data_IF_513423105591
#
_entry.id   IF_513423105591
#
_cell.length_a   1.000
_cell.length_b   1.000
_cell.length_c   1.000
_cell.angle_alpha   90.00
_cell.angle_beta   90.00
_cell.angle_gamma   90.00
#
_symmetry.space_group_name_H-M   'P 1'
#
loop_
_entity.id
_entity.type
_entity.pdbx_description
1 polymer ?
#
# COMPACT_ATOMS: atom_id res chain seq x y z
N UNK A 1 20.20 -9.59 -18.10
CA UNK A 1 21.35 -8.06 -17.38
C UNK A 1 22.39 -8.91 -17.41
N UNK A 2 23.45 -8.12 -17.54
CA UNK A 2 24.92 -7.93 -16.52
C UNK A 2 24.11 -7.43 -15.19
N UNK A 3 23.74 -7.56 -14.02
CA UNK A 3 23.22 -6.81 -12.65
C UNK A 3 22.54 -7.51 -11.95
N UNK A 4 22.19 -8.34 -11.87
CA UNK A 4 21.50 -9.15 -10.80
C UNK A 4 22.23 -9.48 -10.22
N UNK A 5 22.31 -9.59 -8.52
CA UNK A 5 23.08 -10.26 -8.38
C UNK A 5 21.88 -11.57 -7.82
N UNK A 6 21.99 -12.26 -8.06
CA UNK A 6 20.93 -13.58 -7.97
C UNK A 6 21.02 -13.78 -6.24
N UNK A 7 22.49 -13.82 -5.79
CA UNK A 7 22.98 -14.36 -4.62
C UNK A 7 22.27 -13.04 -3.37
N UNK A 8 22.32 -12.05 -3.99
CA UNK A 8 22.21 -10.75 -3.13
C UNK A 8 20.26 -11.08 -3.00
N UNK A 9 19.80 -11.43 -3.95
CA UNK A 9 18.27 -11.58 -3.94
C UNK A 9 17.34 -12.45 -3.49
N UNK A 10 17.97 -13.23 -3.43
CA UNK A 10 17.95 -14.85 -2.45
C UNK A 10 18.49 -14.62 -1.36
N UNK A 11 19.34 -14.22 -0.73
CA UNK A 11 19.23 -13.55 0.97
C UNK A 11 18.65 -13.26 1.42
N UNK A 12 18.20 -11.47 0.38
CA UNK A 12 16.89 -10.99 0.85
C UNK A 12 15.56 -12.07 0.95
N UNK A 13 14.83 -12.69 0.15
CA UNK A 13 13.85 -13.34 0.22
C UNK A 13 14.57 -14.29 1.60
N UNK A 14 15.13 -14.64 1.72
CA UNK A 14 15.74 -15.44 2.72
C UNK A 14 15.10 -15.13 3.89
N UNK A 15 16.08 -13.80 4.70
CA UNK A 15 15.70 -13.15 5.25
C UNK A 15 14.06 -12.50 5.58
N UNK A 16 13.42 -12.07 4.81
CA UNK A 16 12.23 -11.64 4.91
C UNK A 16 11.63 -13.07 4.89
N UNK A 17 11.50 -14.32 4.40
CA UNK A 17 10.85 -15.45 5.43
C UNK A 17 11.23 -15.42 6.45
N UNK A 18 12.26 -15.53 6.80
CA UNK A 18 13.01 -15.60 8.44
C UNK A 18 12.06 -14.89 9.55
N UNK A 19 11.58 -13.31 8.92
CA UNK A 19 11.23 -12.85 10.08
C UNK A 19 9.44 -12.81 9.68
N UNK A 20 9.02 -13.05 8.47
CA UNK A 20 7.64 -12.81 8.10
C UNK A 20 6.85 -14.19 8.09
N UNK A 21 7.56 -15.03 7.41
CA UNK A 21 7.30 -16.48 6.84
C UNK A 21 5.78 -16.56 7.89
N UNK A 22 4.67 -16.87 7.31
CA UNK A 22 3.74 -17.63 7.75
C UNK A 22 3.36 -16.43 8.87
N UNK A 23 3.26 -15.41 8.79
CA UNK A 23 2.70 -14.14 9.80
C UNK A 23 1.13 -14.04 8.79
N UNK A 24 0.28 -13.76 10.11
CA UNK A 24 -1.37 -13.87 9.31
C UNK A 24 -1.51 -12.63 10.09
N UNK A 25 -2.65 -11.72 9.61
CA UNK A 25 -2.89 -10.67 9.95
C UNK A 25 -4.46 -10.58 8.81
N UNK A 26 -5.26 -10.02 9.77
CA UNK A 26 -6.85 -9.57 8.87
C UNK A 26 -6.28 -8.23 8.28
N UNK A 27 -6.59 -8.05 7.03
CA UNK A 27 -6.58 -6.61 6.78
C UNK A 27 -7.69 -6.07 6.42
N UNK A 28 -8.16 -4.78 6.81
CA UNK A 28 -8.93 -4.04 7.35
C UNK A 28 -9.35 -3.73 5.83
N UNK A 29 -8.79 -2.89 5.07
CA UNK A 29 -8.07 -2.02 3.94
C UNK A 29 -9.01 -2.95 2.77
N UNK A 30 -8.75 -4.59 2.99
CA UNK A 30 -9.42 -5.34 2.02
C UNK A 30 -10.51 -6.38 2.14
N UNK A 31 -10.83 -6.33 3.80
CA UNK A 31 -12.02 -6.39 4.38
C UNK A 31 -11.64 -8.35 4.82
N UNK A 32 -10.35 -8.62 4.58
CA UNK A 32 -10.18 -10.02 4.34
C UNK A 32 -9.24 -10.90 5.11
N UNK A 33 -8.33 -12.02 5.23
CA UNK A 33 -7.64 -12.15 6.00
C UNK A 33 -5.88 -12.42 4.87
N UNK A 34 -4.86 -12.10 5.35
CA UNK A 34 -3.73 -12.42 4.84
C UNK A 34 -2.64 -13.04 5.19
N UNK A 35 -1.83 -13.95 4.44
CA UNK A 35 -0.82 -14.82 5.02
C UNK A 35 0.30 -14.01 4.57
N UNK A 36 1.56 -13.45 4.85
CA UNK A 36 2.79 -13.71 4.38
C UNK A 36 3.15 -14.71 4.18
N UNK A 37 3.54 -14.54 2.41
CA UNK A 37 3.96 -16.27 2.45
C UNK A 37 5.31 -15.58 1.50
N UNK A 38 6.34 -16.29 1.02
CA UNK A 38 7.55 -16.09 -0.04
C UNK A 38 7.63 -17.70 -0.83
N UNK A 39 6.62 -17.74 -2.22
CA UNK A 39 6.66 -18.53 -2.83
C UNK A 39 7.42 -17.35 -4.34
N UNK A 40 8.52 -17.69 -4.48
CA UNK A 40 9.21 -17.53 -5.48
C UNK A 40 8.37 -17.84 -6.97
N UNK A 41 8.50 -16.95 -8.07
CA UNK A 41 7.39 -16.57 -9.00
C UNK A 41 8.56 -16.76 -9.88
N UNK A 42 8.44 -17.99 -10.45
CA UNK A 42 9.80 -18.28 -11.86
C UNK A 42 9.24 -18.22 -13.39
N UNK A 43 7.88 -18.25 -13.12
CA UNK A 43 6.89 -17.85 -14.26
C UNK A 43 6.60 -16.46 -14.52
N UNK A 44 6.78 -15.71 -13.59
CA UNK A 44 6.46 -14.11 -13.68
C UNK A 44 7.50 -13.27 -15.31
N UNK A 45 8.02 -14.37 -15.71
CA UNK A 45 9.00 -14.12 -17.00
C UNK A 45 8.03 -13.81 -18.00
N UNK A 46 6.95 -15.15 -18.60
CA UNK A 46 5.74 -15.25 -19.48
C UNK A 46 4.96 -14.24 -19.76
N UNK A 47 4.72 -13.14 -19.02
CA UNK A 47 3.72 -12.41 -18.92
C UNK A 47 4.16 -11.09 -18.53
N UNK A 48 5.41 -10.65 -17.80
CA UNK A 48 5.91 -9.17 -17.71
C UNK A 48 7.29 -8.96 -18.06
N UNK A 49 7.99 -9.56 -19.15
CA UNK A 49 9.38 -8.99 -19.48
C UNK A 49 10.46 -9.41 -19.10
N UNK A 50 11.65 -10.00 -19.70
CA UNK A 50 12.64 -10.95 -18.91
C UNK A 50 13.65 -10.45 -17.93
N UNK A 51 13.11 -8.66 -17.82
CA UNK A 51 14.22 -8.16 -16.98
C UNK A 51 13.54 -8.19 -15.55
N UNK A 52 12.31 -8.48 -15.62
CA UNK A 52 11.49 -8.70 -14.28
C UNK A 52 11.11 -10.51 -13.63
N UNK A 53 12.20 -11.11 -14.53
CA UNK A 53 12.12 -12.74 -14.22
C UNK A 53 12.91 -13.03 -12.48
N UNK A 54 14.19 -12.74 -12.19
CA UNK A 54 14.48 -13.36 -11.22
C UNK A 54 14.66 -13.05 -9.93
N UNK A 55 13.50 -11.77 -10.02
CA UNK A 55 13.81 -10.91 -8.55
C UNK A 55 12.39 -11.16 -7.98
N UNK A 56 11.09 -11.80 -8.09
CA UNK A 56 9.83 -10.98 -7.78
C UNK A 56 10.05 -12.54 -6.96
N UNK A 57 8.96 -12.82 -5.30
CA UNK A 57 8.37 -13.53 -4.47
C UNK A 57 7.24 -13.18 -4.64
N UNK A 58 6.00 -14.15 -4.85
CA UNK A 58 4.94 -14.20 -4.21
C UNK A 58 4.53 -13.74 -2.82
N UNK A 59 4.22 -12.44 -2.37
CA UNK A 59 4.09 -12.32 -1.09
C UNK A 59 3.10 -12.35 0.21
N UNK A 60 1.98 -12.30 -0.46
CA UNK A 60 0.85 -12.41 0.27
C UNK A 60 -0.02 -13.26 -0.28
N UNK A 61 -0.89 -14.26 0.06
CA UNK A 61 -1.61 -14.79 0.24
C UNK A 61 -3.39 -14.53 0.68
N UNK A 62 -3.89 -14.63 -0.35
CA UNK A 62 -5.10 -13.74 0.18
C UNK A 62 -6.29 -15.35 0.06
N UNK A 63 -7.40 -14.91 1.04
CA UNK A 63 -8.64 -15.86 1.43
C UNK A 63 -9.79 -16.06 0.09
N UNK A 64 -9.51 -14.88 -0.70
CA UNK A 64 -10.23 -14.19 -1.59
C UNK A 64 -9.44 -14.39 -3.10
N UNK A 65 -10.53 -14.26 -4.16
CA UNK A 65 -9.70 -13.85 -5.60
C UNK A 65 -9.70 -12.33 -5.52
N UNK A 66 -8.56 -12.04 -5.50
CA UNK A 66 -8.57 -10.63 -5.69
C UNK A 66 -7.97 -10.05 -7.16
N UNK A 67 -8.22 -8.76 -7.44
CA UNK A 67 -7.87 -7.97 -9.20
C UNK A 67 -6.24 -7.48 -9.43
N UNK A 68 -5.38 -8.08 -8.40
CA UNK A 68 -4.23 -8.24 -8.09
C UNK A 68 -3.35 -9.52 -7.25
N UNK A 69 -2.10 -9.61 -7.68
CA UNK A 69 -1.22 -10.22 -6.28
C UNK A 69 -0.47 -8.83 -6.16
N UNK A 70 0.01 -9.23 -4.80
CA UNK A 70 1.19 -8.40 -4.44
C UNK A 70 3.01 -9.21 -3.87
N UNK A 71 3.71 -8.69 -4.73
CA UNK A 71 4.90 -9.34 -4.19
C UNK A 71 5.96 -9.03 -4.02
N UNK A 72 7.43 -9.44 -3.49
CA UNK A 72 8.48 -8.45 -2.93
C UNK A 72 9.43 -8.61 -4.37
N UNK A 73 10.18 -7.50 -4.17
CA UNK A 73 10.64 -7.50 -5.72
C UNK A 73 12.23 -7.67 -4.87
N UNK A 74 13.26 -7.78 -5.91
CA UNK A 74 14.79 -7.73 -5.53
C UNK A 74 15.36 -7.03 -4.70
N UNK A 75 14.91 -6.01 -5.12
CA UNK A 75 15.03 -4.61 -4.49
C UNK A 75 14.64 -4.02 -3.34
N UNK A 76 13.96 -5.31 -2.61
CA UNK A 76 13.06 -4.76 -1.01
C UNK A 76 11.62 -3.99 -1.14
N UNK A 77 11.60 -3.80 -2.37
CA UNK A 77 9.69 -3.11 -2.55
C UNK A 77 9.16 -4.14 -3.03
N UNK A 78 7.69 -3.36 -2.64
CA UNK A 78 6.99 -4.43 -2.71
C UNK A 78 5.93 -3.75 -3.55
N UNK A 79 5.39 -4.44 -4.73
CA UNK A 79 4.53 -4.36 -5.45
C UNK A 79 3.25 -4.58 -6.26
N UNK A 80 2.54 -4.39 -6.55
CA UNK A 80 1.44 -4.57 -7.12
C UNK A 80 1.10 -5.16 -7.82
N UNK A 81 0.69 -6.17 -8.82
CA UNK A 81 0.38 -6.90 -10.06
C UNK A 81 -0.90 -6.97 -10.35
N UNK A 82 -1.46 -6.64 -11.34
CA UNK A 82 -2.83 -6.76 -11.62
C UNK A 82 -2.70 -7.31 -13.01
N UNK A 83 -3.88 -8.16 -12.71
CA UNK A 83 -4.13 -9.40 -13.77
C UNK A 83 -5.12 -9.00 -15.01
N UNK A 84 -4.96 -8.37 -16.34
CA UNK A 84 -6.20 -8.39 -17.53
C UNK A 84 -5.45 -8.31 -18.81
N UNK A 85 -6.38 -8.24 -19.61
CA UNK A 85 -5.82 -8.81 -21.49
C UNK A 85 -4.80 -7.56 -22.03
N UNK A 86 -4.19 -6.57 -21.63
CA UNK A 86 -3.45 -5.91 -21.56
C UNK A 86 -2.27 -6.01 -21.02
N UNK A 87 -1.92 -6.98 -20.39
CA UNK A 87 -0.70 -7.12 -19.53
C UNK A 87 -0.43 -5.74 -18.39
N UNK A 88 -0.58 -5.95 -17.18
CA UNK A 88 -0.98 -5.00 -15.91
C UNK A 88 0.33 -4.41 -15.54
N UNK A 89 0.52 -2.88 -15.72
CA UNK A 89 1.85 -2.51 -14.99
C UNK A 89 2.31 -3.00 -13.05
N UNK A 90 3.04 -3.27 -13.43
CA UNK A 90 3.81 -3.84 -11.94
C UNK A 90 4.15 -2.44 -11.50
N UNK A 91 3.02 -2.06 -10.15
CA UNK A 91 3.59 -1.34 -9.57
C UNK A 91 4.09 -0.80 -8.19
N UNK A 92 5.06 -0.32 -8.14
CA UNK A 92 5.65 -0.18 -6.59
C UNK A 92 4.81 0.21 -5.80
N UNK A 93 4.68 -0.17 -4.55
CA UNK A 93 3.46 0.83 -3.17
C UNK A 93 4.42 0.81 -2.20
N UNK A 94 4.60 0.24 -1.50
CA UNK A 94 5.95 0.05 -0.56
C UNK A 94 7.26 0.15 -0.89
N UNK A 95 7.80 0.89 0.18
CA UNK A 95 9.55 0.55 -0.23
C UNK A 95 10.05 -0.86 0.79
N UNK A 96 9.35 -1.45 1.18
CA UNK A 96 9.18 -3.04 1.92
C UNK A 96 8.14 -3.66 2.74
N UNK A 97 8.67 -4.38 3.17
CA UNK A 97 7.49 -5.44 3.93
C UNK A 97 7.02 -4.80 5.12
N UNK A 98 7.92 -4.19 6.09
CA UNK A 98 7.45 -3.40 7.24
C UNK A 98 6.98 -1.86 7.42
N UNK A 99 6.78 -1.14 5.71
CA UNK A 99 5.83 -0.56 5.64
C UNK A 99 4.65 -0.44 5.25
N UNK A 100 4.57 -1.79 4.43
CA UNK A 100 3.26 -2.39 4.39
C UNK A 100 2.50 -2.60 5.29
N UNK A 101 3.31 -3.56 6.54
CA UNK A 101 2.75 -4.01 7.59
C UNK A 101 2.42 -3.05 8.30
N UNK A 102 2.92 -1.74 8.40
CA UNK A 102 3.01 -0.76 9.44
C UNK A 102 1.34 0.28 8.63
N UNK A 103 0.98 0.38 7.57
CA UNK A 103 0.09 0.60 6.43
C UNK A 103 -1.50 0.57 7.49
N UNK A 104 -1.34 -1.09 7.16
CA UNK A 104 -2.13 -2.45 7.51
C UNK A 104 -2.22 -2.30 9.38
N UNK A 105 -1.72 -1.91 9.81
CA UNK A 105 -1.78 -1.70 11.28
C UNK A 105 -2.48 -0.14 11.49
N UNK A 106 -1.88 0.67 10.75
CA UNK A 106 -3.33 1.97 10.66
C UNK A 106 -4.09 1.53 10.59
N UNK A 107 -4.54 1.20 9.81
CA UNK A 107 -6.02 0.84 8.72
C UNK A 107 -6.38 -0.15 10.15
N UNK A 108 -5.76 -1.30 10.76
CA UNK A 108 -6.91 -1.72 11.87
C UNK A 108 -6.85 -0.63 12.61
N UNK A 109 -5.87 0.22 13.80
CA UNK A 109 -6.08 1.00 14.27
C UNK A 109 -7.48 2.05 13.95
N UNK A 110 -7.69 2.74 12.77
CA UNK A 110 -8.51 3.64 12.37
C UNK A 110 -9.95 2.63 12.22
N UNK A 111 -9.91 1.61 11.95
CA UNK A 111 -11.28 1.07 12.40
C UNK A 111 -12.12 1.10 13.49
N UNK A 112 -11.26 1.14 14.61
CA UNK A 112 -12.01 1.46 15.77
C UNK A 112 -12.86 2.97 15.92
N UNK A 113 -11.95 4.06 14.86
CA UNK A 113 -12.14 5.27 15.33
C UNK A 113 -13.61 5.61 14.64
N UNK A 114 -13.59 7.12 14.50
CA UNK A 114 -14.83 7.74 13.82
C UNK A 114 -14.26 7.96 12.52
N UNK A 115 -14.87 7.55 11.31
CA UNK A 115 -15.04 7.73 9.89
C UNK A 115 -15.72 9.13 9.47
N UNK A 116 -14.87 10.28 9.71
CA UNK A 116 -15.12 11.77 9.16
C UNK A 116 -15.13 12.14 7.28
N UNK A 117 -14.34 11.45 6.58
CA UNK A 117 -14.99 11.00 5.14
C UNK A 117 -13.89 10.05 4.72
N UNK A 118 -14.72 9.44 3.57
CA UNK A 118 -14.43 7.85 3.06
C UNK A 118 -15.00 8.33 1.72
N UNK A 119 -13.88 9.24 0.83
CA UNK A 119 -14.78 9.29 -0.54
C UNK A 119 -13.82 9.23 -2.03
N UNK A 120 -14.61 9.43 -2.74
CA UNK A 120 -14.01 8.84 -4.72
C UNK A 120 -13.36 10.25 -4.98
N UNK A 121 -12.48 10.99 -4.29
CA UNK A 121 -11.53 12.22 -5.53
C UNK A 121 -12.22 13.13 -5.70
N UNK A 122 -12.84 14.14 -5.24
CA UNK A 122 -13.40 15.51 -5.23
C UNK A 122 -12.44 16.31 -4.52
N UNK A 123 -11.66 16.89 -4.79
CA UNK A 123 -10.49 18.00 -4.21
C UNK A 123 -9.59 17.53 -3.42
N UNK A 124 -9.13 15.88 -4.39
CA UNK A 124 -7.91 15.52 -3.32
C UNK A 124 -6.83 16.27 -3.80
N UNK A 125 -6.12 17.19 -4.63
CA UNK A 125 -5.72 17.96 -4.80
C UNK A 125 -5.35 18.67 -3.92
N UNK A 126 -6.50 19.69 -3.62
CA UNK A 126 -6.17 20.60 -2.58
C UNK A 126 -6.20 19.79 -1.19
N UNK A 127 -6.86 18.61 -1.20
CA UNK A 127 -6.24 17.85 0.33
C UNK A 127 -4.86 17.67 0.36
N UNK A 128 -3.87 16.94 -0.90
CA UNK A 128 -2.97 16.59 -0.68
C UNK A 128 -1.59 17.68 -1.05
N UNK A 129 -2.55 19.03 -1.20
CA UNK A 129 -1.34 20.64 -1.09
C UNK A 129 -1.76 20.45 0.48
N UNK A 130 -2.86 20.58 0.98
CA UNK A 130 -3.16 21.00 2.16
C UNK A 130 -2.41 19.89 3.30
N UNK A 131 -1.99 18.91 2.85
CA UNK A 131 -1.88 17.32 3.91
C UNK A 131 -0.29 18.14 3.93
N UNK A 132 0.46 19.20 3.26
CA UNK A 132 2.07 19.15 3.77
C UNK A 132 2.42 19.49 5.21
N UNK A 133 0.87 20.42 5.77
CA UNK A 133 1.28 21.33 7.16
C UNK A 133 0.82 19.93 7.86
N UNK A 134 0.70 18.95 7.88
CA UNK A 134 0.48 17.31 8.78
C UNK A 134 1.39 16.99 8.74
N UNK A 135 1.79 16.22 10.31
CA UNK A 135 2.72 15.38 10.66
C UNK A 135 2.87 14.44 9.49
N UNK A 136 3.82 13.89 8.97
CA UNK A 136 3.71 12.52 8.09
C UNK A 136 3.70 11.41 9.25
N UNK A 137 3.52 10.10 9.07
CA UNK A 137 3.46 9.38 9.41
C UNK A 137 4.73 7.90 8.62
N UNK A 138 6.38 8.48 8.58
CA UNK A 138 7.51 8.30 7.35
C UNK A 138 7.11 6.31 7.24
N UNK A 139 7.23 5.86 8.48
CA UNK A 139 7.02 4.50 8.38
C UNK A 139 5.75 3.51 7.83
N UNK A 140 4.41 4.14 7.68
CA UNK A 140 3.98 3.59 6.75
C UNK A 140 3.58 4.13 5.41
N UNK A 141 4.01 5.14 5.16
CA UNK A 141 4.70 5.99 3.84
C UNK A 141 4.93 4.73 2.54
N UNK A 142 4.67 4.83 1.33
CA UNK A 142 4.74 4.31 0.34
C UNK A 142 5.16 4.71 -0.87
N UNK A 143 5.62 4.14 -2.02
CA UNK A 143 5.93 5.45 -3.35
C UNK A 143 4.43 5.76 -3.86
N UNK A 144 3.41 5.13 -3.59
CA UNK A 144 2.02 5.46 -3.72
C UNK A 144 0.90 5.78 -2.52
N UNK A 145 1.58 5.40 -1.62
CA UNK A 145 0.43 5.70 -0.27
C UNK A 145 1.22 6.68 0.64
N UNK A 146 0.39 7.43 1.19
CA UNK A 146 1.07 8.66 2.45
C UNK A 146 0.18 8.45 3.37
N UNK A 147 0.61 8.31 4.42
CA UNK A 147 -0.04 8.35 5.85
C UNK A 147 0.12 9.66 6.32
N UNK A 148 -0.47 10.79 7.30
CA UNK A 148 -0.38 11.59 8.49
C UNK A 148 -1.18 11.91 9.35
N UNK A 149 -0.59 11.96 10.59
CA UNK A 149 -1.54 12.64 11.51
C UNK A 149 -1.51 14.09 12.32
N UNK A 150 -2.45 14.47 12.80
CA UNK A 150 -2.09 15.73 13.38
C UNK A 150 -3.76 15.46 14.22
N UNK A 151 -3.37 16.08 15.68
CA UNK A 151 -4.52 16.70 16.68
C UNK A 151 -5.94 15.63 16.36
N UNK A 152 -5.61 14.36 17.05
CA UNK A 152 -6.10 13.24 17.12
C UNK A 152 -6.80 12.83 15.72
N UNK A 153 -6.63 13.18 14.35
CA UNK A 153 -7.08 12.29 13.27
C UNK A 153 -5.99 11.68 12.54
N UNK A 154 -6.47 11.43 11.46
CA UNK A 154 -5.61 10.49 10.37
C UNK A 154 -5.63 10.70 9.02
N UNK A 155 -4.92 11.23 8.24
CA UNK A 155 -5.44 11.30 6.50
C UNK A 155 -4.89 10.15 6.11
N UNK A 156 -5.24 9.94 4.82
CA UNK A 156 -4.53 8.57 4.17
C UNK A 156 -4.86 8.97 2.41
N UNK A 157 -3.78 8.95 1.86
CA UNK A 157 -4.30 9.05 0.35
C UNK A 157 -3.43 8.26 -0.37
N UNK A 158 -4.08 7.38 -0.77
CA UNK A 158 -3.45 5.89 -1.58
C UNK A 158 -3.88 6.19 -3.55
N UNK A 159 -3.10 6.34 -4.60
CA UNK A 159 -2.65 6.44 -5.67
C UNK A 159 -2.19 5.27 -6.78
N UNK A 160 -2.14 3.71 -5.52
CA UNK A 160 -2.16 2.89 -6.30
C UNK A 160 -3.21 2.61 -7.53
N UNK A 161 -4.76 2.36 -7.37
CA UNK A 161 -5.15 2.18 -8.30
C UNK A 161 -5.30 3.54 -9.42
N UNK A 162 -5.09 4.34 -9.57
CA UNK A 162 -5.08 5.47 -10.46
C UNK A 162 -3.77 5.18 -11.26
N UNK A 163 -3.09 4.57 -10.46
CA UNK A 163 -1.82 4.44 -11.48
C UNK A 163 -1.90 3.50 -12.60
N UNK A 164 -3.14 2.30 -12.30
CA UNK A 164 -3.12 1.00 -12.87
C UNK A 164 -4.32 1.27 -13.80
N UNK A 165 -5.22 1.71 -13.55
CA UNK A 165 -6.73 1.42 -14.40
C UNK A 165 -7.12 2.83 -14.28
N UNK A 166 -6.99 3.68 -15.62
CA UNK A 166 -7.79 4.91 -16.51
C UNK A 166 -8.44 4.92 -15.89
N UNK A 167 -9.36 6.27 -15.21
CA UNK A 167 -10.55 6.47 -15.25
C UNK A 167 -10.82 5.60 -13.52
N UNK A 168 -9.84 5.08 -13.10
CA UNK A 168 -10.07 4.89 -11.27
C UNK A 168 -9.24 6.25 -10.47
N UNK A 169 -9.73 7.00 -9.56
CA UNK A 169 -9.59 7.92 -8.93
C UNK A 169 -8.69 7.34 -7.93
N UNK A 170 -7.59 8.50 -7.62
CA UNK A 170 -7.06 8.26 -6.35
C UNK A 170 -7.81 8.39 -5.18
N UNK A 171 -7.84 7.90 -4.15
CA UNK A 171 -8.63 7.75 -2.84
C UNK A 171 -8.12 8.49 -1.56
N UNK A 172 -9.03 8.52 -0.95
CA UNK A 172 -8.36 9.60 0.20
C UNK A 172 -9.52 8.75 1.68
N UNK A 173 -8.50 9.20 2.73
CA UNK A 173 -9.97 9.01 3.70
C UNK A 173 -9.58 9.49 4.88
N UNK A 174 -10.50 9.79 6.13
CA UNK A 174 -9.71 10.51 6.90
C UNK A 174 -10.77 9.85 8.44
N UNK A 175 -9.96 9.52 9.35
CA UNK A 175 -10.29 9.14 10.59
C UNK A 175 -10.14 10.25 11.85
N UNK A 176 -11.18 9.91 13.03
CA UNK A 176 -10.72 10.72 14.47
C UNK A 176 -10.72 9.99 15.13
N UNK A 177 -9.89 10.02 16.51
CA UNK A 177 -10.03 9.11 17.37
C UNK A 177 -10.78 9.16 18.24
N UNK A 178 -11.39 10.50 18.48
CA UNK A 178 -11.96 10.88 19.32
C UNK A 178 -13.04 12.55 18.64
N UNK A 179 -14.02 13.11 19.35
CA UNK A 179 -15.03 13.86 19.16
C UNK A 179 -14.17 15.55 18.95
N UNK A 180 -13.01 15.88 19.27
CA UNK A 180 -12.12 16.93 19.34
C UNK A 180 -11.05 16.32 18.26
N UNK A 181 -10.75 15.26 17.71
CA UNK A 181 -10.14 14.30 16.29
C UNK A 181 -11.16 14.96 15.10
N UNK A 182 -12.40 14.89 15.53
CA UNK A 182 -13.58 14.83 14.37
C UNK A 182 -13.55 16.23 13.89
N UNK A 183 -13.95 16.93 14.96
CA UNK A 183 -13.69 18.84 14.69
C UNK A 183 -12.48 19.14 14.16
N UNK A 184 -11.08 18.72 14.48
CA UNK A 184 -10.28 18.79 13.61
C UNK A 184 -10.24 18.99 12.48
N UNK A 185 -10.36 17.30 12.14
CA UNK A 185 -10.48 16.82 10.75
C UNK A 185 -11.78 17.38 9.83
N UNK A 186 -12.72 17.83 10.57
CA UNK A 186 -13.74 18.83 9.74
C UNK A 186 -13.27 19.73 9.27
N UNK A 187 -12.25 20.77 10.19
CA UNK A 187 -11.66 22.04 9.90
C UNK A 187 -10.59 21.35 8.76
N UNK A 188 -10.27 21.03 9.04
CA UNK A 188 -8.97 20.38 8.19
C UNK A 188 -9.44 20.31 6.99
N UNK A 189 -10.20 19.54 6.46
CA UNK A 189 -11.42 19.48 5.12
C UNK A 189 -11.83 20.53 5.11
N UNK A 190 -12.48 21.16 5.70
CA UNK A 190 -13.17 22.79 5.31
C UNK A 190 -11.70 24.16 4.47
N UNK A 191 -10.83 24.12 5.20
CA UNK A 191 -9.43 24.84 4.76
C UNK A 191 -9.03 24.31 3.35
N UNK A 192 -8.80 22.84 3.28
CA UNK A 192 -8.46 21.97 2.27
C UNK A 192 -9.19 22.14 0.67
N UNK A 193 -10.78 22.53 1.17
CA UNK A 193 -11.90 22.61 0.12
C UNK A 193 -11.75 24.56 -0.45
N UNK A 194 -11.17 25.38 0.59
CA UNK A 194 -11.70 26.66 -0.05
C UNK A 194 -10.28 27.32 -0.75
#
# INVERSE_FOLDING_TARGET
>A
MPGVDVQATLTLFRRAAARYGGLRYRSVAWSFEETVTFVPVPWAADDYAPEDQDSMADLIEHDVAHPYAVWLRGDGAVVHCFTGPHSAPVVPVFPGIDAMLEAEALYQDCAAWIPVSLDDAPGLAAVEAHAEHLTPIPEACGYTERWWEQDGFRLHIWKTFATVFPGSGARWAVWARNRSGELAARSFLTHART
#
